data_IF_986554710505
#
_entry.id   IF_986554710505
#
_cell.length_a   1.000
_cell.length_b   1.000
_cell.length_c   1.000
_cell.angle_alpha   90.00
_cell.angle_beta   90.00
_cell.angle_gamma   90.00
#
_symmetry.space_group_name_H-M   'P 1'
#
loop_
_entity.id
_entity.type
_entity.pdbx_description
1 polymer ?
#
# COMPACT_ATOMS: atom_id res chain seq x y z
N UNK A 1 -15.63 18.80 -14.28
CA UNK A 1 -15.62 18.39 -12.61
C UNK A 1 -16.54 17.02 -12.43
N UNK A 2 -17.07 16.31 -12.49
CA UNK A 2 -17.22 14.88 -12.28
C UNK A 2 -16.05 14.02 -12.71
N UNK A 3 -15.21 13.72 -13.08
CA UNK A 3 -13.78 12.63 -12.92
C UNK A 3 -12.94 12.49 -11.68
N UNK A 4 -13.40 13.48 -11.15
CA UNK A 4 -12.55 13.37 -9.57
C UNK A 4 -13.44 12.08 -8.83
N UNK A 5 -14.13 12.64 -8.94
CA UNK A 5 -15.33 11.80 -7.58
C UNK A 5 -15.22 10.49 -7.88
N UNK A 6 -15.66 10.69 -9.44
CA UNK A 6 -16.03 9.10 -9.70
C UNK A 6 -14.74 7.94 -10.04
N UNK A 7 -13.26 8.29 -9.97
CA UNK A 7 -12.39 7.78 -9.74
C UNK A 7 -12.00 7.39 -8.40
N UNK A 8 -12.83 8.05 -7.63
CA UNK A 8 -12.76 8.17 -6.09
C UNK A 8 -13.94 6.42 -6.03
N UNK A 9 -14.91 6.97 -6.74
CA UNK A 9 -16.01 5.94 -6.71
C UNK A 9 -15.89 4.59 -6.61
N UNK A 10 -14.89 4.87 -8.10
CA UNK A 10 -14.30 3.23 -8.62
C UNK A 10 -13.18 2.45 -7.63
N UNK A 11 -13.02 3.01 -6.57
CA UNK A 11 -12.34 2.35 -5.64
C UNK A 11 -12.87 1.96 -4.24
N UNK A 12 -14.30 2.24 -4.25
CA UNK A 12 -15.63 1.88 -3.27
C UNK A 12 -15.34 0.27 -2.73
N UNK A 13 -15.49 -0.26 -1.55
CA UNK A 13 -15.56 -1.06 -1.11
C UNK A 13 -17.05 -1.68 -1.15
N UNK A 14 -18.25 -0.76 -1.64
CA UNK A 14 -19.37 -1.64 -2.13
C UNK A 14 -18.75 -1.40 -3.79
N UNK A 15 -19.11 -2.96 -3.83
CA UNK A 15 -19.11 -3.80 -5.20
C UNK A 15 -19.85 -3.09 -6.50
N UNK A 16 -21.53 -2.60 -5.76
CA UNK A 16 -22.48 -1.75 -6.68
C UNK A 16 -21.85 -0.48 -7.10
N UNK A 17 -21.37 0.16 -6.28
CA UNK A 17 -20.76 1.41 -6.47
C UNK A 17 -19.44 1.38 -7.16
N UNK A 18 -18.85 0.45 -6.46
CA UNK A 18 -17.55 0.48 -7.78
C UNK A 18 -18.12 0.14 -9.45
N UNK A 19 -19.05 -1.13 -9.65
CA UNK A 19 -19.39 -1.41 -11.10
C UNK A 19 -20.19 -0.03 -11.77
N UNK A 20 -20.99 0.69 -10.74
CA UNK A 20 -21.94 2.26 -11.38
C UNK A 20 -20.88 3.17 -11.30
N UNK A 21 -20.07 3.09 -10.84
CA UNK A 21 -18.84 4.20 -10.99
C UNK A 21 -17.79 3.94 -12.61
N UNK A 22 -17.68 2.41 -12.81
CA UNK A 22 -16.79 2.07 -13.72
C UNK A 22 -17.40 2.42 -14.97
N UNK A 23 -18.61 1.70 -14.89
CA UNK A 23 -19.76 2.27 -16.00
C UNK A 23 -19.81 3.59 -16.94
N UNK A 24 -19.99 4.22 -15.75
CA UNK A 24 -20.10 6.03 -16.20
C UNK A 24 -18.52 6.26 -16.48
N UNK A 25 -17.54 5.93 -16.05
CA UNK A 25 -16.15 6.28 -16.45
C UNK A 25 -16.06 5.50 -17.60
N UNK A 26 -16.20 4.49 -18.14
CA UNK A 26 -15.95 3.77 -19.68
C UNK A 26 -16.89 4.27 -20.28
N UNK A 27 -18.45 5.06 -20.10
CA UNK A 27 -18.90 5.84 -20.96
C UNK A 27 -18.26 7.11 -21.44
N UNK A 28 -17.67 7.78 -20.76
CA UNK A 28 -17.02 9.31 -20.61
C UNK A 28 -15.76 8.85 -21.23
N UNK A 29 -15.30 7.58 -20.95
CA UNK A 29 -13.91 7.38 -21.89
C UNK A 29 -13.92 7.31 -23.28
N UNK A 30 -15.49 6.68 -23.82
CA UNK A 30 -15.58 6.31 -25.26
C UNK A 30 -15.42 8.00 -25.75
N UNK A 31 -16.08 9.41 -25.47
CA UNK A 31 -16.03 10.51 -25.66
C UNK A 31 -14.74 11.24 -25.62
N UNK A 32 -13.87 11.02 -24.45
CA UNK A 32 -13.31 11.88 -24.01
C UNK A 32 -12.02 11.30 -23.13
N UNK A 33 -11.54 9.85 -23.79
CA UNK A 33 -10.18 9.24 -23.48
C UNK A 33 -9.00 9.88 -22.69
N UNK A 34 -8.65 10.81 -23.97
CA UNK A 34 -7.41 11.63 -23.04
C UNK A 34 -7.67 12.01 -21.88
N UNK A 35 -9.03 12.72 -21.74
CA UNK A 35 -9.67 13.24 -20.19
C UNK A 35 -9.64 12.30 -19.20
N UNK A 36 -10.14 11.34 -19.33
CA UNK A 36 -9.77 10.00 -18.29
C UNK A 36 -8.98 9.57 -17.90
N UNK A 37 -7.88 9.43 -18.95
CA UNK A 37 -6.40 9.45 -18.60
C UNK A 37 -5.91 10.16 -17.72
N UNK A 38 -5.68 11.25 -18.48
CA UNK A 38 -5.17 12.78 -17.78
C UNK A 38 -6.05 12.19 -16.20
N UNK A 39 -7.39 12.88 -16.14
CA UNK A 39 -7.51 12.12 -14.64
C UNK A 39 -7.18 11.27 -13.61
N UNK A 40 -7.25 10.15 -14.21
CA UNK A 40 -5.98 8.94 -13.70
C UNK A 40 -4.94 9.47 -13.01
N UNK A 41 -4.42 10.20 -14.09
CA UNK A 41 -2.54 9.98 -13.49
C UNK A 41 -2.66 10.99 -12.42
N UNK A 42 -3.58 12.13 -12.74
CA UNK A 42 -3.45 12.82 -11.61
C UNK A 42 -3.78 12.37 -10.52
N UNK A 43 -4.72 11.71 -10.28
CA UNK A 43 -5.50 11.21 -8.74
C UNK A 43 -4.80 10.28 -8.48
N UNK A 44 -4.19 9.65 -9.16
CA UNK A 44 -2.84 8.81 -8.24
C UNK A 44 -1.97 9.10 -7.88
N UNK A 45 -1.45 10.43 -8.45
CA UNK A 45 -0.63 11.10 -7.92
C UNK A 45 -0.67 11.94 -6.53
N UNK A 46 -1.95 12.24 -7.06
CA UNK A 46 -2.20 13.45 -5.60
C UNK A 46 -2.41 12.20 -4.75
N UNK A 47 -3.20 10.82 -4.77
CA UNK A 47 -2.68 10.05 -3.25
C UNK A 47 -1.47 9.62 -3.30
N UNK A 48 -0.39 9.38 -4.30
CA UNK A 48 0.70 9.16 -3.93
C UNK A 48 1.51 10.36 -2.87
N UNK A 49 1.31 11.79 -3.37
CA UNK A 49 2.47 12.71 -2.43
C UNK A 49 1.18 13.37 -0.85
N UNK A 50 0.14 13.17 -1.12
CA UNK A 50 -0.87 12.79 0.47
C UNK A 50 -0.29 11.84 1.36
N UNK A 51 0.22 10.89 1.04
CA UNK A 51 0.58 9.84 2.08
C UNK A 51 1.99 9.46 1.58
N UNK A 52 3.09 9.58 2.08
CA UNK A 52 4.64 9.14 1.68
C UNK A 52 5.22 8.03 2.50
N UNK A 53 5.62 6.76 1.82
CA UNK A 53 6.12 5.78 2.25
C UNK A 53 6.78 6.02 3.30
N UNK A 54 7.29 6.40 4.13
CA UNK A 54 7.63 6.73 5.46
C UNK A 54 6.43 6.83 6.41
N UNK A 55 5.20 7.96 6.00
CA UNK A 55 4.65 7.99 6.71
C UNK A 55 3.56 6.67 7.07
N UNK A 56 3.51 6.03 6.07
CA UNK A 56 2.80 4.70 5.98
C UNK A 56 3.11 3.31 6.39
N UNK A 57 4.96 3.61 6.26
CA UNK A 57 5.39 2.94 7.54
C UNK A 57 5.38 2.72 8.44
N UNK A 58 5.71 4.04 9.33
CA UNK A 58 5.46 4.65 10.39
C UNK A 58 4.11 4.12 11.08
N UNK A 59 3.24 4.68 10.55
CA UNK A 59 1.94 4.50 11.26
C UNK A 59 1.66 2.99 11.31
N UNK A 60 1.83 2.12 10.24
CA UNK A 60 1.37 0.97 10.11
C UNK A 60 2.45 0.23 11.29
N UNK A 61 3.51 0.19 11.40
CA UNK A 61 4.63 -0.29 12.41
C UNK A 61 4.21 0.04 13.72
N UNK A 62 3.77 1.58 14.61
CA UNK A 62 2.88 1.74 15.32
C UNK A 62 1.99 0.81 15.99
N UNK A 63 1.11 0.22 14.70
CA UNK A 63 -0.39 -0.29 15.05
C UNK A 63 0.79 -1.73 15.00
N UNK A 64 1.50 -2.36 14.48
CA UNK A 64 2.03 -3.95 14.79
C UNK A 64 2.44 -3.90 15.67
N UNK A 65 3.16 -2.85 16.11
CA UNK A 65 3.52 -3.04 17.49
C UNK A 65 2.63 -2.79 18.50
N UNK A 66 1.80 -2.31 18.69
CA UNK A 66 0.45 -1.97 19.67
C UNK A 66 -0.03 -3.26 19.49
N UNK A 67 -0.41 -4.42 18.43
CA UNK A 67 -1.03 -5.42 18.26
C UNK A 67 -0.24 -6.78 18.66
N UNK A 68 0.97 -6.32 18.41
CA UNK A 68 2.37 -7.37 19.44
C UNK A 68 2.32 -7.36 20.85
N UNK A 69 3.04 -6.08 20.79
CA UNK A 69 3.05 -5.89 22.21
C UNK A 69 1.81 -5.75 23.54
N UNK A 70 0.87 -4.83 22.86
CA UNK A 70 -0.17 -4.93 23.65
C UNK A 70 -1.27 -5.79 23.58
N UNK A 71 -1.53 -6.32 22.56
CA UNK A 71 -2.75 -7.44 22.58
C UNK A 71 -2.07 -9.02 22.26
N UNK A 72 -1.29 -9.07 22.16
CA UNK A 72 -0.49 -10.42 21.72
C UNK A 72 -1.04 -10.99 20.87
N UNK A 73 -1.50 -9.97 20.04
CA UNK A 73 -1.90 -10.64 18.51
C UNK A 73 -0.86 -10.52 17.67
N UNK A 74 -0.23 -11.33 17.29
CA UNK A 74 0.92 -11.15 15.90
C UNK A 74 0.00 -11.81 14.61
N UNK A 75 -0.86 -12.46 14.52
CA UNK A 75 -1.57 -12.56 13.16
C UNK A 75 -2.21 -11.60 12.76
N UNK A 76 -2.67 -10.40 13.49
CA UNK A 76 -3.01 -8.77 13.78
C UNK A 76 -1.84 -8.28 12.55
N UNK A 77 -0.95 -8.06 13.55
CA UNK A 77 0.15 -7.64 13.63
C UNK A 77 1.03 -7.79 11.94
N UNK A 78 1.16 -9.36 11.74
CA UNK A 78 1.60 -9.32 10.40
C UNK A 78 0.52 -9.06 8.82
N UNK A 79 -0.93 -9.52 9.51
CA UNK A 79 -1.61 -8.28 8.15
C UNK A 79 -1.37 -7.42 8.40
N UNK A 80 -1.12 -6.44 8.79
CA UNK A 80 -0.73 -4.81 8.97
C UNK A 80 0.34 -4.48 8.08
N UNK A 81 1.36 -5.58 8.43
CA UNK A 81 2.68 -5.47 7.57
C UNK A 81 2.97 -5.84 6.50
N UNK A 82 2.10 -7.37 5.58
CA UNK A 82 2.38 -8.05 4.79
C UNK A 82 1.75 -7.01 3.74
N UNK A 83 1.29 -5.89 3.33
CA UNK A 83 0.63 -5.56 2.34
C UNK A 83 1.56 -4.44 2.10
N UNK A 84 2.45 -3.97 2.89
CA UNK A 84 3.33 -3.05 2.65
C UNK A 84 4.89 -3.29 2.52
N UNK A 85 5.18 -4.87 2.67
CA UNK A 85 6.30 -5.57 2.08
C UNK A 85 6.07 -5.64 0.77
N UNK A 86 4.42 -5.99 0.23
CA UNK A 86 4.31 -6.24 -0.86
C UNK A 86 4.85 -4.83 -1.87
N UNK A 87 3.97 -3.90 -1.28
CA UNK A 87 4.19 -2.16 -1.85
C UNK A 87 5.82 -2.01 -2.68
N UNK A 88 6.73 -2.54 -0.97
CA UNK A 88 7.87 -2.50 -0.95
C UNK A 88 8.37 -2.98 -1.91
N UNK A 89 8.38 -4.41 -2.49
CA UNK A 89 8.89 -5.10 -3.47
C UNK A 89 8.56 -4.91 -4.73
N UNK A 90 7.32 -4.17 -4.85
CA UNK A 90 6.47 -3.95 -6.28
C UNK A 90 7.34 -2.32 -6.72
N UNK A 91 7.17 -1.63 -5.42
CA UNK A 91 8.25 -0.19 -6.01
C UNK A 91 9.56 -0.45 -5.87
N UNK A 92 10.22 -1.43 -5.79
CA UNK A 92 11.95 -1.34 -5.71
C UNK A 92 11.79 -2.46 -7.67
N UNK A 93 10.56 -2.97 -7.83
CA UNK A 93 10.57 -3.37 -9.49
C UNK A 93 10.63 -2.93 -10.36
N UNK A 94 9.55 -1.82 -9.83
CA UNK A 94 9.34 -0.79 -11.32
C UNK A 94 9.94 0.27 -11.16
N UNK A 95 10.10 1.04 -12.40
CA UNK A 95 10.97 1.98 -13.37
C UNK A 95 9.92 3.47 -13.14
N UNK A 96 8.99 3.43 -12.43
CA UNK A 96 8.13 4.84 -12.27
C UNK A 96 8.43 5.60 -10.69
N UNK A 97 9.10 4.72 -9.76
CA UNK A 97 9.26 5.09 -8.37
C UNK A 97 10.33 6.83 -8.62
N UNK A 98 9.78 7.59 -7.74
CA UNK A 98 10.03 9.41 -7.92
C UNK A 98 11.16 8.79 -6.59
N UNK A 99 11.81 9.78 -6.84
CA UNK A 99 13.18 9.92 -6.06
C UNK A 99 13.12 9.87 -4.42
N UNK A 100 11.93 10.29 -4.04
CA UNK A 100 11.62 10.19 -2.66
C UNK A 100 11.31 8.65 -2.24
N UNK A 101 10.29 7.82 -3.14
CA UNK A 101 10.25 6.36 -2.97
C UNK A 101 11.56 5.66 -3.41
N UNK A 102 12.55 5.85 -4.32
CA UNK A 102 13.82 5.19 -4.16
C UNK A 102 14.45 5.35 -2.57
N UNK A 103 14.78 7.04 -2.49
CA UNK A 103 15.69 6.87 -1.16
C UNK A 103 15.08 6.41 -0.22
N UNK A 104 13.63 6.07 0.30
CA UNK A 104 13.61 5.18 1.13
C UNK A 104 14.00 4.07 1.08
N UNK A 105 13.66 3.29 -0.45
CA UNK A 105 14.13 1.87 -1.06
C UNK A 105 14.83 1.59 -0.54
N UNK A 106 16.13 2.48 -1.18
CA UNK A 106 17.84 2.52 -0.42
C UNK A 106 18.12 2.54 0.95
N UNK A 107 17.37 2.84 1.62
CA UNK A 107 17.62 3.43 3.14
C UNK A 107 17.72 2.66 3.82
N UNK A 108 15.97 1.78 3.52
CA UNK A 108 15.32 0.79 4.20
C UNK A 108 15.08 -0.48 4.12
N UNK A 109 15.02 -0.73 2.61
CA UNK A 109 14.59 -2.29 1.84
C UNK A 109 15.07 -3.50 2.56
N UNK A 110 16.15 -3.41 3.13
CA UNK A 110 17.33 -4.47 3.48
C UNK A 110 17.12 -5.08 4.82
N UNK A 111 16.67 -4.15 5.53
CA UNK A 111 16.53 -4.34 7.19
C UNK A 111 14.82 -4.70 7.12
N UNK A 112 13.91 -4.08 6.36
CA UNK A 112 12.71 -4.38 5.94
C UNK A 112 12.30 -6.19 5.69
N UNK A 113 13.19 -6.37 4.83
CA UNK A 113 12.98 -7.48 4.51
C UNK A 113 13.62 -8.63 5.13
N UNK A 114 14.74 -8.74 6.12
CA UNK A 114 15.36 -8.69 6.77
C UNK A 114 14.37 -9.48 7.95
N UNK A 115 13.71 -8.22 8.52
CA UNK A 115 12.57 -8.39 9.50
C UNK A 115 11.40 -9.18 9.47
N UNK A 116 10.62 -8.95 7.55
CA UNK A 116 10.04 -9.57 7.01
C UNK A 116 10.20 -11.09 6.88
N UNK A 117 11.59 -11.28 6.39
CA UNK A 117 11.74 -12.91 6.78
C UNK A 117 11.77 -13.61 8.27
N UNK A 118 12.25 -13.35 9.09
CA UNK A 118 11.68 -13.21 10.85
C UNK A 118 10.61 -13.68 11.22
N UNK A 119 9.55 -12.82 10.42
CA UNK A 119 8.28 -12.89 10.60
C UNK A 119 7.54 -14.18 9.66
N UNK A 120 8.07 -14.40 8.81
CA UNK A 120 7.99 -15.65 7.93
C UNK A 120 8.33 -16.52 8.69
N UNK A 121 9.90 -16.69 9.22
CA UNK A 121 10.06 -18.05 9.70
C UNK A 121 9.12 -18.33 10.78
N UNK A 122 8.98 -17.22 12.07
CA UNK A 122 8.14 -17.65 12.95
C UNK A 122 6.65 -17.91 12.58
N UNK A 123 6.00 -17.26 11.48
CA UNK A 123 4.61 -18.48 10.58
C UNK A 123 5.06 -19.54 10.34
N UNK A 124 6.12 -20.29 10.10
CA UNK A 124 6.35 -21.56 9.64
C UNK A 124 7.04 -22.44 11.02
N UNK A 125 7.51 -21.56 12.25
CA UNK A 125 8.21 -22.23 13.34
C UNK A 125 7.47 -22.48 14.34
N UNK A 126 6.19 -21.14 14.84
CA UNK A 126 5.65 -20.92 16.01
C UNK A 126 6.66 -20.39 16.91
N UNK A 127 7.95 -20.40 16.77
CA UNK A 127 9.29 -19.84 18.03
C UNK A 127 9.10 -18.64 17.86
N UNK A 128 8.82 -18.01 19.10
CA UNK A 128 8.77 -16.29 19.20
C UNK A 128 10.31 -15.85 19.17
N UNK A 129 11.25 -16.85 19.41
CA UNK A 129 12.68 -16.00 19.32
C UNK A 129 13.12 -15.96 17.81
N UNK A 130 11.83 -16.24 16.65
CA UNK A 130 12.28 -15.71 15.37
C UNK A 130 12.23 -14.17 15.49
N UNK A 131 10.65 -13.56 16.20
CA UNK A 131 10.61 -12.35 16.16
C UNK A 131 11.01 -11.25 17.23
N UNK A 132 12.68 -11.79 17.81
CA UNK A 132 13.08 -11.14 18.76
C UNK A 132 14.54 -11.19 17.96
N UNK A 133 14.90 -11.27 17.06
CA UNK A 133 16.59 -11.16 16.07
C UNK A 133 16.38 -10.05 16.11
N UNK A 134 17.58 -9.40 16.65
CA UNK A 134 18.19 -8.22 16.51
C UNK A 134 19.66 -7.74 15.87
#
# INVERSE_FOLDING_TARGET
ALMYPLLVACKSISNLRKAAAQEVVDKVRQHSGALVDQAQLVSKELIRVAILWHELWHEALEEASRLYFGEHNIEGMLKVLEPLHEMLEEGAMKNNATIKERVFIEAYRQELLEAYDCCMNYKRTGKDAELTQV
#
